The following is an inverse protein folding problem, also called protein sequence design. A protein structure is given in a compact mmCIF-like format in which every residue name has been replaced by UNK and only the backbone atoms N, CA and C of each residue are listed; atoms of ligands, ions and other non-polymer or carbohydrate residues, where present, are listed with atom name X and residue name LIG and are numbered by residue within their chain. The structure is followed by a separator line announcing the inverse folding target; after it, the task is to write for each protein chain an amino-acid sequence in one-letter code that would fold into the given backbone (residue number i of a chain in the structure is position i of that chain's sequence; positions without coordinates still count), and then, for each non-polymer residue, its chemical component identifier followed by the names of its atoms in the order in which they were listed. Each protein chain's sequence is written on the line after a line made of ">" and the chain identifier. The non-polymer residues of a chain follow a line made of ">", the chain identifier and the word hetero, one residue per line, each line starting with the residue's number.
data_IF_115752920486
#
_entry.id   IF_115752920486
#
_cell.length_a   1.000
_cell.length_b   1.000
_cell.length_c   1.000
_cell.angle_alpha   90.00
_cell.angle_beta   90.00
_cell.angle_gamma   90.00
#
_symmetry.space_group_name_H-M   'P 1'
#
loop_
_entity.id
_entity.type
_entity.pdbx_description
1 polymer ?
#
# COMPACT_ATOMS: atom_id res chain seq x y z
N UNK A 1 -11.55 13.61 -59.52
CA UNK A 1 -10.59 13.04 -59.44
C UNK A 1 -9.73 12.57 -57.59
N UNK A 2 -10.41 10.98 -57.34
CA UNK A 2 -9.77 11.13 -56.01
C UNK A 2 -7.92 10.74 -55.66
N UNK A 3 -7.59 11.40 -54.82
CA UNK A 3 -6.15 11.00 -54.29
C UNK A 3 -6.02 12.63 -53.52
N UNK A 4 -5.31 12.33 -52.27
CA UNK A 4 -5.16 11.01 -51.32
C UNK A 4 -5.04 12.02 -49.85
N UNK A 5 -5.76 11.02 -48.82
CA UNK A 5 -5.28 10.87 -47.50
C UNK A 5 -4.17 11.11 -46.47
N UNK A 6 -3.70 11.66 -45.68
CA UNK A 6 -3.18 11.37 -44.94
C UNK A 6 -1.44 11.43 -44.42
N UNK A 7 -1.47 12.75 -44.43
CA UNK A 7 0.05 12.36 -43.43
C UNK A 7 0.29 12.03 -42.30
N UNK A 8 0.33 10.85 -42.12
CA UNK A 8 1.02 10.23 -40.53
C UNK A 8 1.92 10.72 -40.51
N UNK A 9 1.27 12.21 -39.49
CA UNK A 9 2.57 12.92 -38.44
C UNK A 9 2.68 11.89 -37.97
N UNK A 10 4.09 11.01 -37.92
CA UNK A 10 5.24 10.15 -37.28
C UNK A 10 5.31 11.22 -36.10
N UNK A 11 5.06 11.17 -34.88
CA UNK A 11 5.34 11.39 -33.44
C UNK A 11 6.99 11.74 -33.80
N UNK A 12 7.71 13.08 -33.40
CA UNK A 12 8.94 13.13 -33.47
C UNK A 12 9.60 12.57 -32.37
N UNK A 13 10.98 12.19 -32.73
CA UNK A 13 11.19 11.31 -31.13
C UNK A 13 11.60 12.10 -30.06
N UNK A 14 11.84 13.15 -30.30
CA UNK A 14 12.13 14.06 -29.02
C UNK A 14 10.25 14.16 -28.04
N UNK A 15 9.44 14.58 -28.84
CA UNK A 15 8.10 14.15 -28.56
C UNK A 15 7.76 12.97 -27.42
N UNK A 16 8.36 12.06 -28.15
CA UNK A 16 8.05 10.05 -27.43
C UNK A 16 9.03 10.52 -26.60
N UNK A 17 9.94 10.80 -26.36
CA UNK A 17 10.96 11.12 -25.48
C UNK A 17 10.70 11.84 -24.23
N UNK A 18 9.98 13.34 -24.57
CA UNK A 18 9.59 14.03 -23.37
C UNK A 18 8.19 13.51 -22.90
N UNK A 19 7.03 12.42 -23.65
CA UNK A 19 6.64 12.19 -23.06
C UNK A 19 6.59 10.96 -22.18
N UNK A 20 7.82 9.81 -22.25
CA UNK A 20 7.97 9.09 -21.49
C UNK A 20 9.15 9.94 -20.07
N UNK A 21 9.49 10.44 -19.87
CA UNK A 21 9.76 11.23 -19.08
C UNK A 21 8.73 12.05 -18.43
N UNK A 22 8.16 12.88 -18.76
CA UNK A 22 6.57 13.03 -17.42
C UNK A 22 5.97 12.01 -17.04
N UNK A 23 6.00 10.62 -18.09
CA UNK A 23 5.30 9.50 -17.38
C UNK A 23 6.08 8.36 -16.10
N UNK A 24 7.34 8.83 -16.45
CA UNK A 24 8.30 8.47 -15.03
C UNK A 24 8.56 9.25 -14.21
N UNK A 25 8.44 10.54 -14.40
CA UNK A 25 8.16 11.70 -13.19
C UNK A 25 7.26 11.64 -12.52
N UNK A 26 5.67 11.03 -12.84
CA UNK A 26 4.34 10.89 -13.06
C UNK A 26 4.09 9.79 -11.70
N UNK A 27 5.03 8.76 -12.40
CA UNK A 27 5.78 7.08 -11.98
C UNK A 27 5.89 8.06 -10.16
N UNK A 28 7.41 8.45 -10.38
CA UNK A 28 7.68 9.10 -8.92
C UNK A 28 7.06 9.46 -8.06
N UNK A 29 6.43 10.96 -8.34
CA UNK A 29 5.52 11.52 -7.74
C UNK A 29 4.67 10.90 -7.09
N UNK A 30 3.46 9.72 -8.20
CA UNK A 30 2.55 8.89 -7.29
C UNK A 30 3.28 8.26 -6.25
N UNK A 31 4.22 7.52 -6.33
CA UNK A 31 5.05 6.49 -5.74
C UNK A 31 5.06 7.22 -3.93
N UNK A 32 5.67 8.52 -4.16
CA UNK A 32 6.17 9.00 -2.94
C UNK A 32 4.55 9.81 -2.39
N UNK A 33 3.19 9.81 -3.28
CA UNK A 33 2.48 9.72 -2.50
C UNK A 33 1.89 8.51 -1.59
N UNK A 34 1.70 7.42 -2.27
CA UNK A 34 1.86 6.00 -1.77
C UNK A 34 2.42 6.25 -0.34
N UNK A 35 3.72 5.98 -0.30
CA UNK A 35 4.81 6.02 0.19
C UNK A 35 4.31 7.26 1.69
N UNK A 36 4.19 8.67 1.45
CA UNK A 36 2.90 9.31 2.74
C UNK A 36 2.08 8.78 3.31
N UNK A 37 1.10 8.38 2.67
CA UNK A 37 -0.07 7.65 2.91
C UNK A 37 0.04 6.50 3.72
N UNK A 38 0.74 5.57 3.59
CA UNK A 38 1.47 4.27 4.43
C UNK A 38 1.74 4.98 5.64
N UNK A 39 3.17 5.97 5.79
CA UNK A 39 3.35 6.36 6.84
C UNK A 39 2.66 7.10 7.57
N UNK A 40 1.79 7.65 7.25
CA UNK A 40 0.44 8.13 8.01
C UNK A 40 -0.60 7.23 8.43
N UNK A 41 -0.65 6.26 7.85
CA UNK A 41 -1.70 4.92 8.04
C UNK A 41 -0.75 4.28 9.47
N UNK A 42 0.57 3.92 9.72
CA UNK A 42 1.74 3.46 10.30
C UNK A 42 1.74 4.14 11.48
N UNK A 43 1.97 5.68 11.67
CA UNK A 43 1.74 5.95 12.65
C UNK A 43 0.50 5.90 13.58
N UNK A 44 -0.49 5.84 13.26
CA UNK A 44 -1.81 5.26 13.76
C UNK A 44 -1.82 4.16 14.45
N UNK A 45 -1.11 3.11 13.68
CA UNK A 45 -0.67 1.92 14.48
C UNK A 45 0.30 2.13 15.25
N UNK A 46 1.27 2.57 15.45
CA UNK A 46 1.92 3.26 16.82
C UNK A 46 1.13 3.63 17.56
N UNK A 47 0.59 4.89 17.38
CA UNK A 47 -0.51 5.09 18.53
C UNK A 47 -1.49 4.30 19.20
N UNK A 48 -1.90 3.19 18.47
CA UNK A 48 -2.68 2.36 19.19
C UNK A 48 -1.97 0.85 19.45
N UNK A 49 -0.32 1.08 19.87
CA UNK A 49 0.22 -0.22 20.34
C UNK A 49 0.21 -1.44 18.83
N UNK A 50 0.39 -0.95 17.95
CA UNK A 50 0.60 -2.14 16.59
C UNK A 50 1.67 -1.27 15.71
N UNK A 51 2.65 -2.49 15.37
CA UNK A 51 3.91 -2.01 14.69
C UNK A 51 3.59 -0.87 13.53
N UNK A 52 4.75 0.07 13.23
CA UNK A 52 5.28 1.19 12.46
C UNK A 52 5.52 0.74 11.67
N UNK A 53 6.12 -0.29 11.29
CA UNK A 53 6.89 -0.66 9.72
C UNK A 53 5.84 -1.30 8.71
N UNK A 54 6.25 -1.26 7.66
CA UNK A 54 6.00 -2.44 6.58
C UNK A 54 6.98 -3.81 6.80
N UNK A 55 6.06 -4.60 6.86
CA UNK A 55 7.04 -5.63 6.35
C UNK A 55 6.07 -6.94 7.04
N UNK A 56 6.52 -8.03 7.10
CA UNK A 56 5.56 -9.61 7.77
C UNK A 56 6.04 -9.71 9.27
N UNK A 57 4.89 -10.37 10.34
CA UNK A 57 4.84 -10.21 11.64
C UNK A 57 4.23 -11.21 12.01
N UNK A 58 5.03 -12.13 12.89
CA UNK A 58 4.49 -13.01 13.58
C UNK A 58 4.56 -12.78 15.71
N UNK A 59 3.30 -13.66 15.94
CA UNK A 59 3.41 -13.48 17.56
C UNK A 59 3.27 -14.64 18.27
N UNK A 60 3.57 -15.40 19.41
CA UNK A 60 3.83 -16.24 19.33
C UNK A 60 1.95 -17.00 19.89
N UNK A 61 1.35 -16.03 20.56
CA UNK A 61 0.15 -16.81 21.23
C UNK A 61 -1.03 -14.93 20.57
N UNK A 62 -2.74 -15.28 21.02
CA UNK A 62 -2.81 -14.05 20.86
C UNK A 62 -3.06 -12.85 21.23
N UNK A 63 -2.42 -13.23 22.85
CA UNK A 63 -1.95 -11.80 23.95
C UNK A 63 -0.72 -11.68 23.43
N UNK A 64 0.67 -11.93 22.97
CA UNK A 64 1.65 -12.02 22.12
C UNK A 64 1.45 -10.54 21.36
N UNK A 65 2.83 -9.75 21.71
CA UNK A 65 2.63 -8.67 20.70
C UNK A 65 3.28 -9.28 19.54
N UNK A 66 3.44 -8.51 18.41
CA UNK A 66 3.41 -8.37 17.36
C UNK A 66 5.08 -8.43 17.11
N UNK A 67 5.97 -9.31 16.51
CA UNK A 67 7.69 -9.34 16.44
C UNK A 67 7.57 -9.05 14.79
N UNK A 68 8.55 -8.28 14.60
CA UNK A 68 8.84 -8.42 13.23
C UNK A 68 9.47 -9.22 12.31
N UNK A 69 9.41 -9.95 11.13
CA UNK A 69 9.75 -11.33 10.98
C UNK A 69 11.54 -10.42 9.66
N UNK A 70 12.24 -10.86 9.69
CA UNK A 70 13.48 -10.71 8.90
C UNK A 70 12.89 -10.80 7.21
N UNK A 71 13.07 -9.41 6.79
CA UNK A 71 12.75 -9.23 5.33
C UNK A 71 13.33 -10.51 4.12
N UNK A 72 14.11 -10.87 4.72
CA UNK A 72 15.70 -11.85 4.32
C UNK A 72 14.88 -13.14 4.33
N UNK A 73 13.41 -13.81 5.23
CA UNK A 73 13.02 -14.89 4.99
C UNK A 73 12.60 -15.52 3.95
N UNK A 74 13.42 -16.95 2.98
CA UNK A 74 12.59 -17.37 2.14
C UNK A 74 11.38 -17.18 2.34
N UNK A 75 10.88 -17.84 1.17
CA UNK A 75 9.64 -18.21 1.08
C UNK A 75 9.37 -19.61 1.57
N UNK A 76 10.01 -20.92 1.22
CA UNK A 76 10.28 -22.03 2.06
C UNK A 76 10.41 -22.06 3.73
N UNK A 77 11.10 -21.20 3.97
CA UNK A 77 11.22 -20.49 5.64
C UNK A 77 9.99 -20.02 6.19
N UNK A 78 9.01 -19.23 5.57
CA UNK A 78 8.01 -18.36 6.12
C UNK A 78 6.50 -19.75 6.04
N UNK A 79 6.42 -20.70 4.72
CA UNK A 79 5.66 -21.65 4.83
C UNK A 79 6.12 -22.72 5.94
N UNK A 80 7.49 -22.72 6.43
CA UNK A 80 7.42 -23.52 7.15
C UNK A 80 7.23 -23.41 8.58
N UNK A 81 7.17 -21.81 8.95
CA UNK A 81 6.82 -21.40 9.82
C UNK A 81 4.95 -21.19 10.10
N UNK A 82 4.23 -21.29 8.84
CA UNK A 82 2.78 -21.49 8.89
C UNK A 82 2.45 -22.86 9.49
N UNK A 83 3.64 -23.77 8.80
CA UNK A 83 3.27 -25.34 9.03
C UNK A 83 3.34 -25.91 10.36
N UNK A 84 4.81 -24.92 11.19
CA UNK A 84 4.88 -25.42 12.00
C UNK A 84 3.41 -24.98 13.05
N UNK A 85 3.09 -24.10 13.26
CA UNK A 85 1.71 -23.63 13.98
C UNK A 85 1.22 -24.12 14.26
N UNK A 86 0.39 -24.20 15.35
CA UNK A 86 -0.78 -25.06 16.26
C UNK A 86 -2.15 -24.89 15.82
N UNK A 87 -2.74 -25.45 15.26
CA UNK A 87 -3.65 -24.95 14.96
C UNK A 87 -5.19 -24.78 16.08
N UNK A 88 -5.30 -23.65 16.04
CA UNK A 88 -6.60 -23.06 17.07
C UNK A 88 -6.17 -22.10 18.42
N UNK A 89 -5.16 -21.59 18.08
CA UNK A 89 -4.39 -20.37 18.80
C UNK A 89 -4.40 -18.79 17.73
N UNK A 90 -5.55 -18.55 17.00
CA UNK A 90 -5.59 -17.45 16.68
C UNK A 90 -4.61 -16.89 15.37
N UNK A 91 -4.67 -15.92 14.94
CA UNK A 91 -3.54 -15.66 13.44
C UNK A 91 -2.39 -15.32 14.37
N UNK A 92 -1.26 -15.89 13.82
CA UNK A 92 0.11 -15.95 14.08
C UNK A 92 1.04 -15.33 13.39
N UNK A 93 0.84 -15.01 12.02
CA UNK A 93 1.21 -14.23 10.91
C UNK A 93 0.41 -13.45 10.24
N UNK A 94 1.47 -12.35 10.20
CA UNK A 94 0.23 -11.17 9.95
C UNK A 94 1.23 -9.83 8.81
N UNK A 95 0.97 -9.64 7.75
CA UNK A 95 0.99 -8.75 6.81
C UNK A 95 0.95 -7.19 7.47
N UNK A 96 1.87 -6.05 7.39
CA UNK A 96 1.65 -4.85 8.19
C UNK A 96 -0.42 -4.41 7.42
N UNK A 97 -0.59 -4.91 6.54
CA UNK A 97 -1.65 -4.12 6.38
C UNK A 97 -3.07 -5.53 7.04
N UNK A 98 -2.43 -6.45 6.88
CA UNK A 98 -3.54 -7.63 8.06
C UNK A 98 -3.56 -7.18 9.62
N UNK A 99 -2.87 -6.71 10.03
CA UNK A 99 -2.45 -6.27 11.19
C UNK A 99 -3.76 -5.71 11.84
N UNK A 100 -4.53 -4.67 11.51
CA UNK A 100 -5.00 -4.19 12.39
C UNK A 100 -6.33 -4.61 11.95
N UNK A 101 -6.78 -5.73 10.83
CA UNK A 101 -8.38 -5.71 10.41
C UNK A 101 -9.17 -6.13 11.49
N UNK A 102 -8.78 -7.23 12.23
CA UNK A 102 -9.62 -7.58 13.35
C UNK A 102 -9.09 -6.77 14.59
N UNK A 103 -8.49 -5.60 14.83
CA UNK A 103 -8.35 -5.08 16.25
C UNK A 103 -9.82 -4.11 16.24
N UNK A 104 -9.74 -4.40 17.78
CA UNK A 104 -11.16 -3.47 18.58
C UNK A 104 -11.15 -2.32 18.22
N UNK A 105 -9.96 -1.67 18.00
CA UNK A 105 -9.99 -0.07 17.31
C UNK A 105 -10.51 0.39 15.86
N UNK A 106 -11.45 1.06 16.17
CA UNK A 106 -11.98 1.75 14.56
C UNK A 106 -10.70 1.82 13.58
N UNK A 107 -9.99 2.90 14.30
CA UNK A 107 -9.10 3.55 13.53
C UNK A 107 -7.79 2.65 13.02
N UNK A 108 -7.54 1.83 13.78
CA UNK A 108 -6.76 0.69 13.34
C UNK A 108 -6.99 -0.25 12.32
N UNK A 109 -8.46 -0.43 11.86
CA UNK A 109 -9.49 -0.85 10.78
C UNK A 109 -9.11 -0.47 9.85
N UNK A 110 -9.41 0.97 9.61
CA UNK A 110 -9.38 1.60 8.91
C UNK A 110 -7.50 2.24 8.41
N UNK A 111 -7.13 2.18 9.41
CA UNK A 111 -5.66 2.00 8.52
C UNK A 111 -5.59 0.92 8.11
N UNK A 112 -5.82 0.02 8.80
CA UNK A 112 -5.66 -1.54 7.65
C UNK A 112 -5.99 -1.77 6.41
N UNK A 113 -7.20 -1.02 6.06
CA UNK A 113 -7.66 -0.75 4.52
C UNK A 113 -6.76 0.02 3.96
N UNK A 114 -6.66 1.05 4.38
CA UNK A 114 -5.73 2.34 3.81
C UNK A 114 -4.16 1.53 3.39
N UNK A 115 -3.56 0.88 3.91
CA UNK A 115 -2.28 0.07 3.92
C UNK A 115 -2.82 -1.37 2.68
N UNK A 116 -3.70 -1.85 2.81
CA UNK A 116 -4.03 -2.48 1.78
C UNK A 116 -4.24 -2.28 0.34
N UNK A 117 -5.41 -1.31 0.38
CA UNK A 117 -5.34 -0.65 -0.64
C UNK A 117 -3.87 -0.18 -1.15
N UNK A 118 -2.79 0.60 -0.69
CA UNK A 118 -1.63 1.19 -0.63
C UNK A 118 -1.14 0.13 -1.78
N UNK A 119 -0.86 -1.02 -0.99
CA UNK A 119 -0.54 -2.30 -1.09
C UNK A 119 -1.37 -3.18 -3.20
N UNK A 120 -2.22 -2.80 -2.71
CA UNK A 120 -3.12 -3.47 -4.09
C UNK A 120 -2.66 -2.27 -5.70
N UNK A 121 -2.45 -0.83 -4.69
CA UNK A 121 -1.87 -0.34 -6.05
C UNK A 121 -0.53 -0.42 -6.58
N UNK A 122 0.49 -0.91 -5.24
CA UNK A 122 2.12 -0.79 -5.67
C UNK A 122 2.20 -2.39 -6.73
N UNK A 123 1.22 -3.06 -6.21
CA UNK A 123 1.15 -4.24 -6.96
C UNK A 123 0.93 -4.27 -8.45
N UNK A 124 -0.86 -3.47 -8.79
CA UNK A 124 -0.84 -2.95 -10.02
C UNK A 124 0.06 -2.13 -10.90
N UNK A 125 0.70 -0.85 -10.16
CA UNK A 125 1.93 -0.46 -10.83
C UNK A 125 3.18 -1.29 -11.37
N UNK A 126 3.65 -2.09 -10.49
CA UNK A 126 4.56 -3.04 -10.78
C UNK A 126 3.90 -4.09 -11.92
N UNK A 127 3.10 -4.57 -12.20
CA UNK A 127 2.71 -5.28 -13.30
C UNK A 127 2.12 -4.53 -14.67
N UNK A 128 1.69 -3.36 -14.24
CA UNK A 128 0.95 -2.31 -15.81
C UNK A 128 2.39 -1.89 -16.46
N UNK A 129 2.21 -1.91 -17.86
CA UNK A 129 3.08 -1.85 -18.84
C UNK A 129 3.25 -0.43 -18.71
N UNK A 130 1.90 0.63 -18.38
CA UNK A 130 1.96 2.36 -18.13
C UNK A 130 0.58 2.49 -17.30
N UNK A 131 0.81 4.11 -17.05
CA UNK A 131 -0.23 4.57 -16.03
C UNK A 131 -1.50 4.83 -16.44
N UNK A 132 -2.47 4.61 -15.99
CA UNK A 132 -3.99 4.67 -16.11
C UNK A 132 -4.30 5.65 -15.65
N UNK A 133 -5.78 6.55 -15.65
CA UNK A 133 -6.47 7.44 -15.36
C UNK A 133 -6.95 6.81 -13.93
N UNK A 134 -7.66 5.57 -13.74
CA UNK A 134 -8.02 4.82 -12.62
C UNK A 134 -7.14 4.85 -11.21
N UNK A 135 -5.65 4.41 -12.02
CA UNK A 135 -4.39 4.27 -10.64
C UNK A 135 -4.22 5.72 -10.29
N UNK A 136 -4.86 7.10 -10.93
CA UNK A 136 -4.81 8.36 -10.43
C UNK A 136 -5.58 8.29 -9.18
N UNK A 137 -6.71 8.37 -9.73
CA UNK A 137 -8.11 8.63 -9.18
C UNK A 137 -7.98 7.84 -7.46
N UNK A 138 -7.29 6.66 -7.56
CA UNK A 138 -7.93 5.61 -6.49
C UNK A 138 -6.43 6.14 -5.38
N UNK A 139 -5.42 6.54 -6.02
CA UNK A 139 -4.37 7.64 -5.39
C UNK A 139 -5.25 8.74 -4.63
N UNK A 140 -5.50 9.52 -5.68
CA UNK A 140 -6.42 10.73 -4.64
C UNK A 140 -7.75 10.42 -3.69
N UNK A 141 -8.41 9.24 -3.78
CA UNK A 141 -8.86 8.65 -2.94
C UNK A 141 -8.56 8.19 -1.55
N UNK A 142 -7.53 7.41 -1.68
CA UNK A 142 -6.90 6.60 -0.70
C UNK A 142 -6.21 8.45 -0.03
N UNK A 143 -5.61 9.40 -0.58
CA UNK A 143 -5.40 10.71 0.13
C UNK A 143 -5.97 10.69 0.98
N UNK A 144 -7.33 11.11 0.35
CA UNK A 144 -8.49 11.90 0.91
C UNK A 144 -9.16 11.25 2.40
N UNK A 145 -8.63 9.68 1.99
CA UNK A 145 -9.34 8.69 3.32
C UNK A 145 -8.11 8.87 4.49
N UNK A 146 -6.99 8.83 3.50
CA UNK A 146 -5.76 9.00 5.16
C UNK A 146 -5.97 10.06 5.74
N UNK A 147 -6.36 11.29 4.82
CA UNK A 147 -6.60 12.55 6.27
C UNK A 147 -7.85 12.47 6.92
N UNK A 148 -8.82 12.05 6.31
CA UNK A 148 -10.31 12.16 7.20
C UNK A 148 -9.66 10.91 8.08
N UNK A 149 -8.65 10.26 8.07
CA UNK A 149 -8.64 9.12 9.40
C UNK A 149 -7.48 9.72 10.52
N UNK A 150 -6.57 10.66 9.98
CA UNK A 150 -6.11 11.83 10.61
C UNK A 150 -6.55 12.59 11.59
N UNK A 151 -7.64 12.98 10.95
CA UNK A 151 -8.88 14.02 11.91
C UNK A 151 -9.40 13.46 13.09
N UNK A 152 -10.21 12.32 12.39
CA UNK A 152 -10.85 11.35 13.20
C UNK A 152 -10.15 10.82 14.94
N UNK A 153 -9.10 10.51 14.32
CA UNK A 153 -7.87 9.78 15.55
C UNK A 153 -7.31 11.15 16.48
N UNK A 154 -7.39 12.54 15.96
CA UNK A 154 -7.20 13.37 16.72
C UNK A 154 -8.20 14.11 17.62
N UNK A 155 -9.75 13.38 17.06
CA UNK A 155 -10.64 14.19 17.63
C UNK A 155 -10.95 13.16 18.90
N UNK A 156 -11.04 11.57 18.81
CA UNK A 156 -10.47 10.73 19.54
C UNK A 156 -9.81 10.38 20.83
N UNK A 157 -8.70 11.27 20.27
CA UNK A 157 -7.97 11.27 21.42
C UNK A 157 -7.73 12.62 22.52
N UNK A 158 -8.65 13.35 21.84
CA UNK A 158 -9.53 14.88 22.56
C UNK A 158 -10.44 14.59 23.67
N UNK A 159 -11.13 13.66 23.28
CA UNK A 159 -12.53 13.25 24.28
C UNK A 159 -11.95 12.22 25.57
#
# INVERSE_FOLDING_TARGET
>A
MFSRFGRSREPSPQRLHDGRSREADGRLALGAEIDAIEAAALEIYVRHDLPGEIGHYQRADSQAPWEKLEDALTPEQRWAMVQAAPEGEGRRFASSADLGVDSPVPEARRAAAILAACRGLRQRLAEAAGFTAQDLADAIQLGAAARRLEDDDAQDISS
#
